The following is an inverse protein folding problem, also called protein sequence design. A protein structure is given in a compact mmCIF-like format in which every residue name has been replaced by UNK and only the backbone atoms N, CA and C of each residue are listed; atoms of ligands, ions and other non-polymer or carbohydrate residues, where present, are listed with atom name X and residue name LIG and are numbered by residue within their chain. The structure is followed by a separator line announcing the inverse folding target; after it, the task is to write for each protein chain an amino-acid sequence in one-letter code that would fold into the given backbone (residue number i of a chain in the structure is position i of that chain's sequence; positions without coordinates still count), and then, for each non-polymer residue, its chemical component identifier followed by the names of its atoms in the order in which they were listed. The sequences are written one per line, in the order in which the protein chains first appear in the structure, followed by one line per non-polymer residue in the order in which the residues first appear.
data_IF_199905916307
#
_entry.id   IF_199905916307
#
_cell.length_a   1.000
_cell.length_b   1.000
_cell.length_c   1.000
_cell.angle_alpha   90.00
_cell.angle_beta   90.00
_cell.angle_gamma   90.00
#
_symmetry.space_group_name_H-M   'P 1'
#
loop_
_entity.id
_entity.type
_entity.pdbx_description
1 polymer ?
#
# COMPACT_ATOMS: atom_id res chain seq x y z
N UNK A 1 66.99 0.81 -5.09
CA UNK A 1 66.25 1.29 -4.31
C UNK A 1 64.60 0.42 -5.01
N UNK A 2 63.81 -0.81 -4.30
CA UNK A 2 63.01 -1.19 -4.52
C UNK A 2 61.84 -0.78 -5.24
N UNK A 3 61.05 -0.28 -5.84
CA UNK A 3 60.11 0.33 -6.51
C UNK A 3 58.60 -0.70 -5.81
N UNK A 4 58.20 -0.92 -4.93
CA UNK A 4 57.00 -1.61 -4.84
C UNK A 4 55.25 -1.06 -5.78
N UNK A 5 55.28 -1.55 -6.78
CA UNK A 5 53.72 -1.12 -7.32
C UNK A 5 52.81 -1.87 -6.90
N UNK A 6 51.84 -0.74 -6.24
CA UNK A 6 50.37 -1.18 -5.30
C UNK A 6 49.83 -1.26 -6.53
N UNK A 7 49.07 -2.75 -6.91
CA UNK A 7 47.96 -3.32 -7.54
C UNK A 7 47.06 -2.69 -6.12
N UNK A 8 45.92 -1.28 -7.17
CA UNK A 8 44.40 -1.69 -6.32
C UNK A 8 43.09 -2.08 -7.33
N UNK A 9 43.03 -3.11 -6.67
CA UNK A 9 41.63 -3.82 -7.29
C UNK A 9 40.08 -2.96 -7.02
N UNK A 10 40.01 -2.48 -7.82
CA UNK A 10 38.55 -1.68 -8.12
C UNK A 10 37.09 -3.13 -7.91
N UNK A 11 36.66 -3.12 -6.75
CA UNK A 11 35.49 -3.78 -7.26
C UNK A 11 34.39 -2.78 -7.23
N UNK A 12 33.58 -2.90 -8.25
CA UNK A 12 32.17 -2.53 -8.47
C UNK A 12 31.09 -2.91 -7.90
N UNK A 13 30.93 -2.92 -6.86
CA UNK A 13 29.38 -2.92 -6.51
C UNK A 13 28.52 -2.32 -7.03
N UNK A 14 28.06 -2.97 -7.88
CA UNK A 14 26.40 -2.67 -8.39
C UNK A 14 25.31 -2.76 -7.40
N UNK A 15 24.66 -2.01 -6.58
CA UNK A 15 23.59 -1.83 -6.11
C UNK A 15 22.50 -1.97 -6.98
N UNK A 16 21.80 -3.20 -7.12
CA UNK A 16 20.60 -2.93 -7.85
C UNK A 16 19.69 -2.02 -7.67
N UNK A 17 19.21 -1.50 -7.94
CA UNK A 17 18.33 -0.23 -7.80
C UNK A 17 17.23 -0.44 -7.78
N UNK A 18 16.88 -0.75 -7.38
CA UNK A 18 14.63 -1.37 -6.94
C UNK A 18 14.07 -0.55 -8.04
N UNK A 19 14.02 -1.21 -9.52
CA UNK A 19 12.92 -0.37 -10.31
C UNK A 19 11.81 -0.10 -9.81
N UNK A 20 10.76 1.13 -9.97
CA UNK A 20 9.70 1.35 -9.36
C UNK A 20 8.72 0.26 -10.22
N UNK A 21 8.34 -0.21 -10.10
CA UNK A 21 7.55 -0.94 -10.92
C UNK A 21 6.46 -0.39 -11.16
N UNK A 22 5.66 0.00 -12.58
CA UNK A 22 4.82 0.57 -12.98
C UNK A 22 3.44 -0.76 -12.74
N UNK A 23 2.44 -0.34 -12.04
CA UNK A 23 1.24 -0.77 -11.74
C UNK A 23 -0.14 0.06 -12.31
N UNK A 24 -0.51 -1.09 -13.54
CA UNK A 24 -1.63 -0.36 -14.31
C UNK A 24 -3.22 -0.57 -13.35
N UNK A 25 -4.30 -0.02 -13.62
CA UNK A 25 -5.25 -0.65 -13.45
C UNK A 25 -5.61 -1.00 -15.20
N UNK A 26 -5.98 -2.47 -15.17
CA UNK A 26 -6.07 -3.04 -16.61
C UNK A 26 -7.66 -3.37 -16.77
N UNK A 27 -8.69 -2.80 -17.52
CA UNK A 27 -9.67 -3.86 -17.92
C UNK A 27 -9.79 -5.00 -18.96
N UNK A 28 -9.99 -6.14 -18.33
CA UNK A 28 -9.93 -7.36 -18.86
C UNK A 28 -11.41 -7.46 -19.54
N UNK A 29 -11.97 -7.89 -20.60
CA UNK A 29 -13.06 -8.30 -21.15
C UNK A 29 -13.55 -8.89 -21.20
N UNK A 30 -13.51 -10.13 -20.82
CA UNK A 30 -14.06 -11.41 -19.97
C UNK A 30 -13.50 -12.02 -18.44
N UNK A 31 -14.78 -12.79 -17.96
CA UNK A 31 -14.69 -13.04 -16.37
C UNK A 31 -15.25 -14.97 -16.77
N UNK A 32 -15.00 -15.04 -17.66
CA UNK A 32 -15.20 -16.64 -18.30
C UNK A 32 -13.95 -17.40 -17.16
N UNK A 33 -14.08 -18.76 -16.68
CA UNK A 33 -13.23 -19.49 -15.82
C UNK A 33 -11.96 -19.82 -16.44
N UNK A 34 -11.99 -19.50 -17.80
CA UNK A 34 -10.60 -19.88 -18.56
C UNK A 34 -9.19 -18.30 -18.51
N UNK A 35 -9.90 -17.22 -18.54
CA UNK A 35 -9.43 -16.02 -17.95
C UNK A 35 -9.57 -15.51 -16.69
N UNK A 36 -9.96 -16.12 -16.10
CA UNK A 36 -10.13 -16.06 -14.68
C UNK A 36 -8.72 -16.95 -14.19
N UNK A 37 -8.49 -18.08 -14.53
CA UNK A 37 -7.45 -18.99 -14.37
C UNK A 37 -6.23 -18.77 -15.01
N UNK A 38 -6.30 -17.78 -16.26
CA UNK A 38 -5.33 -17.63 -17.11
C UNK A 38 -4.55 -16.02 -16.02
N UNK A 39 -5.47 -14.80 -15.23
CA UNK A 39 -4.73 -14.00 -14.55
C UNK A 39 -4.06 -14.45 -13.09
N UNK A 40 -4.65 -15.84 -12.64
CA UNK A 40 -4.64 -16.48 -11.36
C UNK A 40 -3.06 -16.67 -11.94
N UNK A 41 -2.90 -17.81 -13.24
CA UNK A 41 -1.22 -18.10 -13.40
C UNK A 41 -0.71 -17.22 -13.40
N UNK A 42 -0.77 -16.26 -14.00
CA UNK A 42 -0.03 -14.98 -14.55
C UNK A 42 0.23 -14.22 -13.04
N UNK A 43 -0.43 -14.43 -12.09
CA UNK A 43 0.19 -14.45 -10.67
C UNK A 43 -0.80 -12.37 -10.30
N UNK A 44 -1.68 -12.01 -11.30
CA UNK A 44 -2.53 -11.25 -11.38
C UNK A 44 -3.59 -11.67 -9.84
N UNK A 45 -3.29 -10.40 -9.07
CA UNK A 45 -4.51 -10.57 -8.03
C UNK A 45 -5.84 -10.13 -8.11
N UNK A 46 -6.43 -11.17 -7.91
CA UNK A 46 -8.13 -10.79 -7.84
C UNK A 46 -8.99 -10.57 -6.51
N UNK A 47 -7.82 -9.94 -5.66
CA UNK A 47 -8.71 -9.78 -4.32
C UNK A 47 -9.19 -8.58 -4.04
N UNK A 48 -8.95 -7.79 -5.02
CA UNK A 48 -9.52 -5.96 -4.75
C UNK A 48 -9.88 -5.64 -5.88
N UNK A 49 -10.89 -5.96 -6.66
CA UNK A 49 -11.35 -6.29 -8.24
C UNK A 49 -12.42 -5.89 -8.49
N UNK A 50 -13.02 -4.91 -9.19
CA UNK A 50 -14.22 -4.30 -9.52
C UNK A 50 -14.76 -5.38 -11.26
N UNK A 51 -15.59 -5.92 -10.90
CA UNK A 51 -16.16 -7.25 -12.01
C UNK A 51 -17.63 -6.66 -11.91
N UNK A 52 -18.15 -6.58 -13.48
CA UNK A 52 -19.41 -7.06 -13.86
C UNK A 52 -19.39 -8.45 -14.58
N UNK A 53 -19.54 -9.32 -13.72
CA UNK A 53 -19.72 -10.36 -14.75
C UNK A 53 -21.06 -10.69 -16.05
N UNK A 54 -19.72 -11.53 -16.65
CA UNK A 54 -19.84 -11.85 -18.38
C UNK A 54 -19.65 -10.70 -19.12
N UNK A 55 -18.62 -9.73 -18.41
CA UNK A 55 -18.46 -8.35 -18.92
C UNK A 55 -17.34 -7.81 -19.05
N UNK A 56 -16.71 -7.65 -17.83
CA UNK A 56 -15.23 -7.44 -17.48
C UNK A 56 -14.89 -7.78 -16.40
N UNK A 57 -13.60 -7.65 -15.68
CA UNK A 57 -13.26 -7.42 -14.53
C UNK A 57 -11.70 -6.58 -14.65
N UNK A 58 -11.98 -5.25 -13.89
CA UNK A 58 -10.96 -4.58 -13.74
C UNK A 58 -9.78 -5.18 -12.69
N UNK A 59 -8.46 -5.18 -12.86
CA UNK A 59 -7.09 -6.35 -12.33
C UNK A 59 -5.95 -5.28 -11.83
N UNK A 60 -5.42 -5.16 -10.86
CA UNK A 60 -3.99 -4.97 -11.24
C UNK A 60 -3.02 -5.66 -11.42
N UNK A 61 -2.51 -4.78 -12.41
CA UNK A 61 -1.05 -5.70 -13.60
C UNK A 61 0.06 -5.12 -13.75
N UNK A 62 1.01 -5.38 -13.51
CA UNK A 62 2.12 -4.77 -14.09
C UNK A 62 2.32 -4.92 -15.42
N UNK A 63 3.94 -3.79 -15.94
CA UNK A 63 4.41 -4.26 -17.40
C UNK A 63 3.95 -5.44 -17.99
N UNK A 64 4.85 -6.90 -17.19
CA UNK A 64 5.51 -8.09 -17.64
C UNK A 64 3.72 -9.01 -17.77
N UNK A 65 3.30 -8.56 -16.47
CA UNK A 65 2.09 -9.13 -16.47
C UNK A 65 0.76 -8.99 -17.96
N UNK A 66 1.07 -7.18 -18.12
CA UNK A 66 0.04 -7.05 -19.16
C UNK A 66 0.79 -7.24 -20.56
N UNK A 67 1.92 -7.42 -20.88
CA UNK A 67 2.46 -7.87 -22.07
C UNK A 67 2.00 -9.61 -22.29
N UNK A 68 2.26 -10.57 -20.81
CA UNK A 68 1.33 -11.83 -21.02
C UNK A 68 0.38 -11.92 -21.70
N UNK A 69 -1.05 -10.76 -21.00
CA UNK A 69 -2.25 -10.76 -21.75
C UNK A 69 -2.16 -10.77 -22.90
N UNK A 70 -1.47 -9.90 -23.73
CA UNK A 70 -1.55 -9.62 -25.44
C UNK A 70 -0.90 -10.73 -25.64
N UNK A 71 0.18 -11.52 -25.35
CA UNK A 71 0.63 -13.05 -26.03
C UNK A 71 -0.12 -13.94 -25.62
N UNK A 72 -1.34 -13.93 -24.60
CA UNK A 72 -2.18 -15.39 -24.57
C UNK A 72 -3.48 -14.46 -25.32
N UNK A 73 -3.39 -13.33 -26.08
CA UNK A 73 -4.88 -13.26 -26.80
C UNK A 73 -5.96 -12.76 -26.20
N UNK A 74 -5.55 -12.59 -24.70
CA UNK A 74 -6.43 -12.13 -23.71
C UNK A 74 -7.21 -10.45 -24.31
N UNK A 75 -8.07 -10.23 -24.73
CA UNK A 75 -8.75 -8.53 -24.69
C UNK A 75 -8.72 -7.85 -23.28
N UNK A 76 -7.91 -6.57 -22.95
CA UNK A 76 -7.86 -5.86 -21.97
C UNK A 76 -7.31 -4.45 -23.12
N UNK A 77 -7.90 -3.25 -21.91
CA UNK A 77 -7.56 -2.00 -22.10
C UNK A 77 -6.78 -1.42 -20.72
N UNK A 78 -6.21 -0.62 -20.80
CA UNK A 78 -5.43 0.31 -19.60
C UNK A 78 -6.27 1.19 -19.46
N UNK A 79 -7.06 1.01 -18.26
CA UNK A 79 -7.95 2.51 -17.53
C UNK A 79 -6.82 3.19 -16.94
N UNK A 80 -5.66 2.86 -16.29
CA UNK A 80 -4.81 3.91 -15.37
C UNK A 80 -2.77 3.35 -15.82
N UNK A 81 -2.60 4.11 -16.02
CA UNK A 81 -0.99 3.65 -16.44
C UNK A 81 -0.13 3.98 -15.42
N UNK A 82 -0.61 4.58 -14.40
CA UNK A 82 0.41 4.55 -13.33
C UNK A 82 -0.53 4.47 -12.10
N UNK A 83 -0.89 3.24 -10.94
CA UNK A 83 -1.21 3.92 -10.49
C UNK A 83 -0.84 4.66 -8.82
N UNK A 84 0.56 4.51 -8.93
CA UNK A 84 1.22 4.78 -7.65
C UNK A 84 1.14 6.73 -8.07
N UNK A 85 1.28 6.79 -8.96
CA UNK A 85 0.70 8.11 -9.21
C UNK A 85 -1.11 8.74 -8.94
N UNK A 86 -1.40 7.66 -9.36
CA UNK A 86 -2.81 8.04 -9.69
C UNK A 86 -3.74 8.40 -7.95
N UNK A 87 -2.96 7.35 -6.86
CA UNK A 87 -3.13 7.67 -5.51
C UNK A 87 -2.70 8.64 -5.15
N UNK A 88 -0.96 8.87 -5.32
CA UNK A 88 -0.67 10.45 -4.70
C UNK A 88 -1.04 11.88 -5.31
N UNK A 89 -1.71 12.10 -6.46
CA UNK A 89 -2.61 13.26 -6.87
C UNK A 89 -3.84 13.14 -6.42
N UNK A 90 -4.53 12.10 -5.99
CA UNK A 90 -5.90 11.47 -5.38
C UNK A 90 -5.69 11.81 -4.08
N UNK A 91 -4.44 12.06 -3.59
CA UNK A 91 -4.01 12.17 -1.55
C UNK A 91 -4.08 13.58 -1.62
N UNK A 92 -4.85 14.54 -1.24
CA UNK A 92 -4.83 15.66 -1.18
C UNK A 92 -5.94 16.05 0.40
N UNK A 93 -5.26 16.38 1.15
CA UNK A 93 -5.32 16.24 2.77
C UNK A 93 -6.72 17.00 2.70
N UNK A 94 -7.57 16.98 3.41
CA UNK A 94 -8.69 17.62 3.48
C UNK A 94 -8.47 18.98 4.24
N UNK A 95 -8.22 20.13 3.72
CA UNK A 95 -7.72 21.32 4.36
C UNK A 95 -8.32 21.96 6.00
N UNK A 96 -10.11 21.12 6.12
CA UNK A 96 -10.54 21.84 6.96
C UNK A 96 -10.91 20.35 7.66
N UNK A 97 -10.19 20.00 8.85
CA UNK A 97 -10.47 18.96 9.89
C UNK A 97 -10.50 19.56 11.15
N UNK A 98 -10.75 19.48 12.15
CA UNK A 98 -10.93 19.61 13.50
C UNK A 98 -9.46 18.95 14.34
N UNK A 99 -9.08 18.14 13.96
CA UNK A 99 -7.97 17.40 13.99
C UNK A 99 -6.45 17.61 13.05
N UNK A 100 -5.31 18.10 13.67
CA UNK A 100 -4.36 17.86 12.71
C UNK A 100 -4.08 16.81 11.58
N UNK A 101 -3.66 17.13 10.48
CA UNK A 101 -3.01 16.14 9.61
C UNK A 101 -1.54 15.73 9.98
N UNK A 102 -1.67 13.70 9.74
CA UNK A 102 -0.34 13.22 9.97
C UNK A 102 0.20 13.61 8.90
N UNK A 103 1.40 13.00 9.31
CA UNK A 103 2.95 13.03 8.41
C UNK A 103 2.49 12.23 7.36
N UNK A 104 1.89 11.20 7.02
CA UNK A 104 1.61 10.30 6.05
C UNK A 104 0.61 11.00 4.88
N UNK A 105 0.83 11.24 3.90
CA UNK A 105 -0.05 12.25 3.52
C UNK A 105 -0.83 12.44 3.75
N UNK A 106 -1.27 13.35 5.27
CA UNK A 106 -2.46 13.50 5.67
C UNK A 106 -3.13 12.95 6.77
N UNK A 107 -2.69 11.31 6.87
CA UNK A 107 -2.80 10.44 7.85
C UNK A 107 -2.09 10.52 8.57
N UNK A 108 -2.25 9.62 9.71
CA UNK A 108 -1.56 9.50 11.08
C UNK A 108 -0.76 7.90 10.99
N UNK A 109 0.64 7.82 10.73
CA UNK A 109 1.68 6.93 11.01
C UNK A 109 1.23 6.24 12.29
N UNK A 110 1.21 4.80 12.69
CA UNK A 110 1.54 4.18 14.19
C UNK A 110 1.13 5.25 14.59
N UNK A 111 2.62 5.65 14.72
CA UNK A 111 3.25 6.26 16.15
C UNK A 111 2.43 7.41 16.30
N UNK A 112 1.93 8.19 15.29
CA UNK A 112 1.00 9.22 15.76
C UNK A 112 -0.13 9.18 15.77
N UNK A 113 -0.92 8.33 15.48
CA UNK A 113 -2.48 8.06 15.95
C UNK A 113 -1.91 7.31 17.56
N UNK A 114 -1.25 6.28 17.69
CA UNK A 114 -1.22 6.47 19.36
C UNK A 114 -1.19 7.49 20.23
N UNK A 115 -0.29 8.59 19.80
CA UNK A 115 0.08 9.95 20.25
C UNK A 115 -1.31 10.61 20.00
N UNK A 116 -1.74 10.83 19.45
CA UNK A 116 -3.42 10.75 19.40
C UNK A 116 -4.05 10.29 20.59
N UNK A 117 -4.35 9.12 21.04
CA UNK A 117 -4.83 8.20 21.85
C UNK A 117 -4.74 9.01 22.91
N UNK A 118 -3.54 9.24 23.58
CA UNK A 118 -3.09 9.86 24.95
C UNK A 118 -3.03 11.41 24.68
N UNK A 119 -3.42 12.07 23.51
CA UNK A 119 -4.51 13.11 23.07
C UNK A 119 -5.53 13.57 23.88
N UNK A 120 -6.23 12.74 23.57
CA UNK A 120 -7.82 12.64 23.40
C UNK A 120 -8.04 12.25 24.89
N UNK A 121 -7.42 11.43 25.56
CA UNK A 121 -7.55 11.43 26.84
C UNK A 121 -7.31 12.51 27.41
N UNK A 122 -6.05 13.30 27.07
CA UNK A 122 -5.67 14.74 27.80
C UNK A 122 -7.45 15.55 27.64
N UNK A 123 -7.48 15.63 26.17
CA UNK A 123 -8.72 16.66 26.11
C UNK A 123 -9.84 16.80 26.75
N UNK A 124 -10.04 15.18 26.69
CA UNK A 124 -11.62 15.07 26.82
C UNK A 124 -11.96 13.54 28.11
N UNK A 125 -11.22 14.50 29.24
CA UNK A 125 -10.78 13.47 30.37
C UNK A 125 -11.82 12.74 31.25
N UNK A 126 -13.00 13.47 30.88
CA UNK A 126 -14.40 13.00 31.87
C UNK A 126 -15.49 11.93 31.14
N UNK A 127 -14.48 11.73 29.26
CA UNK A 127 -15.65 10.85 28.21
C UNK A 127 -14.20 10.02 27.77
N UNK A 128 -13.15 10.05 27.53
CA UNK A 128 -12.22 9.03 27.16
C UNK A 128 -10.77 8.71 28.09
N UNK A 129 -10.81 7.46 28.64
CA UNK A 129 -10.03 6.66 29.00
C UNK A 129 -8.47 6.95 28.78
N UNK A 130 -7.33 7.14 29.56
CA UNK A 130 -6.21 6.98 29.27
C UNK A 130 -5.92 5.05 28.61
N UNK A 131 -4.90 5.11 27.37
CA UNK A 131 -4.86 4.07 27.17
C UNK A 131 -4.45 3.18 27.57
N UNK A 132 -4.84 1.51 27.32
CA UNK A 132 -4.37 0.54 28.18
C UNK A 132 -4.01 -0.94 26.74
N UNK A 133 -3.33 -1.50 26.83
CA UNK A 133 -2.87 -2.76 26.05
C UNK A 133 -3.74 -3.52 26.41
N UNK A 134 -4.22 -4.47 25.56
CA UNK A 134 -5.25 -5.81 25.11
C UNK A 134 -4.52 -6.96 24.67
N UNK A 135 -3.66 -6.57 24.44
CA UNK A 135 -2.25 -7.92 24.00
C UNK A 135 -1.33 -6.81 22.97
N UNK A 136 -0.87 -8.33 22.49
CA UNK A 136 -0.02 -8.03 20.89
C UNK A 136 -0.44 -8.58 19.51
N UNK A 137 -0.18 -7.80 18.69
CA UNK A 137 -0.35 -8.08 17.33
C UNK A 137 0.66 -9.63 17.07
N UNK A 138 0.31 -10.04 16.10
CA UNK A 138 1.25 -11.46 15.85
C UNK A 138 2.40 -10.68 15.43
N UNK A 139 2.86 -9.26 14.81
CA UNK A 139 4.56 -9.34 14.65
C UNK A 139 5.03 -8.08 16.12
N UNK A 140 4.29 -8.46 16.77
CA UNK A 140 4.51 -7.93 18.57
C UNK A 140 4.68 -6.53 18.56
N UNK A 141 3.68 -5.84 18.05
CA UNK A 141 3.32 -4.47 18.76
C UNK A 141 1.79 -4.66 19.19
N UNK A 142 2.19 -4.12 20.27
CA UNK A 142 0.82 -3.82 20.91
C UNK A 142 -0.28 -3.18 20.69
N UNK A 143 -1.57 -3.84 20.76
CA UNK A 143 -3.04 -3.58 20.23
C UNK A 143 -3.21 -2.45 21.71
N UNK A 144 -3.05 -1.36 21.27
CA UNK A 144 -3.90 -0.19 22.23
C UNK A 144 -5.38 -0.04 21.82
N UNK A 145 -6.61 -0.06 22.82
CA UNK A 145 -7.60 0.50 23.33
C UNK A 145 -7.90 1.26 24.11
N UNK A 146 -8.46 2.21 24.48
CA UNK A 146 -9.01 3.34 25.31
C UNK A 146 -11.03 3.15 25.19
N UNK A 147 -11.37 3.53 26.42
CA UNK A 147 -12.54 3.43 26.44
C UNK A 147 -13.09 4.70 26.32
N UNK A 148 -14.75 5.06 25.43
CA UNK A 148 -15.27 6.29 25.75
C UNK A 148 -16.38 6.13 26.32
N UNK A 149 -16.97 7.14 27.31
CA UNK A 149 -17.90 6.73 28.07
C UNK A 149 -18.20 7.97 29.29
N UNK A 150 -18.66 7.81 29.58
CA UNK A 150 -19.67 9.01 30.91
C UNK A 150 -19.29 8.57 32.19
N UNK A 151 -18.29 7.62 32.40
CA UNK A 151 -17.44 7.05 33.28
C UNK A 151 -15.83 6.44 32.85
N UNK A 152 -15.64 7.47 32.32
CA UNK A 152 -14.49 6.54 31.77
C UNK A 152 -13.01 6.13 32.31
N UNK A 153 -13.22 6.15 34.12
CA UNK A 153 -12.16 5.22 34.37
C UNK A 153 -12.65 3.45 34.26
#
# INVERSE_FOLDING_TARGET
MKFFLRFSIVVNIALPLAANELYYSVRVWSTDQATLTVLHNEGIPLDHVRIKAGVYIDVLANEEQTARLSALGIPYDILITDMTQYFLDRNVPDITRDFELGSMLGNYTFSELVDKMDTLATLYPSIVSVKDSIGASIEGRTIWAFKVSDNPE
#
